data_IF_965066067299
#
_entry.id   IF_965066067299
#
_cell.length_a   1.000
_cell.length_b   1.000
_cell.length_c   1.000
_cell.angle_alpha   90.00
_cell.angle_beta   90.00
_cell.angle_gamma   90.00
#
_symmetry.space_group_name_H-M   'P 1'
#
loop_
_entity.id
_entity.type
_entity.pdbx_description
1 polymer ?
#
# COMPACT_ATOMS: atom_id res chain seq x y z
N UNK A 1 -3.07 12.04 14.02
CA UNK A 1 -2.68 11.01 14.30
C UNK A 1 -1.87 10.92 15.45
N UNK A 2 -1.11 12.00 15.97
CA UNK A 2 -0.05 11.62 17.12
C UNK A 2 -0.79 11.46 18.64
N UNK A 3 -1.70 11.94 18.98
CA UNK A 3 -2.38 11.97 19.86
C UNK A 3 -2.99 10.86 20.28
N UNK A 4 -3.01 9.93 19.62
CA UNK A 4 -4.44 8.36 19.79
C UNK A 4 -3.40 7.20 19.30
N UNK A 5 -3.15 6.74 20.95
CA UNK A 5 -2.18 6.03 21.26
C UNK A 5 -2.79 4.01 20.28
N UNK A 6 -3.78 4.23 19.99
CA UNK A 6 -4.22 2.87 19.10
C UNK A 6 -3.63 3.04 17.81
N UNK A 7 -3.75 3.76 17.06
CA UNK A 7 -3.35 4.52 15.85
C UNK A 7 -1.56 4.78 15.50
N UNK A 8 -1.42 5.11 16.31
CA UNK A 8 0.20 4.91 16.81
C UNK A 8 0.95 3.20 16.66
N UNK A 9 0.35 2.92 17.78
CA UNK A 9 1.30 1.21 18.07
C UNK A 9 0.34 0.65 16.33
N UNK A 10 -0.67 0.41 16.24
CA UNK A 10 -1.04 0.12 14.28
C UNK A 10 -0.33 0.57 13.88
N UNK A 11 0.39 1.61 13.26
CA UNK A 11 1.22 2.02 12.15
C UNK A 11 2.74 1.48 12.36
N UNK A 12 3.01 1.29 13.48
CA UNK A 12 4.39 0.82 13.60
C UNK A 12 3.94 -0.70 13.54
N UNK A 13 3.03 -1.11 14.24
CA UNK A 13 3.33 -2.96 13.95
C UNK A 13 3.11 -3.28 12.58
N UNK A 14 2.58 -2.34 11.66
CA UNK A 14 2.18 -2.63 9.90
C UNK A 14 3.44 -2.27 9.81
N UNK A 15 4.58 -1.02 10.18
CA UNK A 15 5.72 -0.76 9.09
C UNK A 15 6.29 -1.81 10.12
N UNK A 16 6.43 -2.10 10.97
CA UNK A 16 7.47 -3.33 11.84
C UNK A 16 7.66 -4.54 10.67
N UNK A 17 5.91 -5.17 10.48
CA UNK A 17 5.84 -6.53 9.68
C UNK A 17 6.21 -6.14 8.19
N UNK A 18 6.15 -5.50 7.56
CA UNK A 18 6.55 -4.62 6.22
C UNK A 18 7.90 -5.37 5.94
N UNK A 19 8.84 -4.09 7.52
CA UNK A 19 9.99 -4.37 7.44
C UNK A 19 10.67 -5.46 7.58
N UNK A 20 9.83 -6.14 8.24
CA UNK A 20 10.62 -7.96 8.84
C UNK A 20 9.79 -8.76 7.54
N UNK A 21 8.88 -8.95 6.87
CA UNK A 21 8.82 -9.47 5.54
C UNK A 21 9.72 -9.51 4.67
N UNK A 22 9.75 -7.82 4.13
CA UNK A 22 10.75 -7.91 2.73
C UNK A 22 12.22 -7.60 2.97
N UNK A 23 12.58 -7.93 4.52
CA UNK A 23 13.86 -8.08 5.13
C UNK A 23 14.10 -9.28 4.67
N UNK A 24 13.24 -10.23 5.46
CA UNK A 24 13.47 -11.97 4.86
C UNK A 24 13.13 -12.03 3.59
N UNK A 25 12.81 -11.86 3.03
CA UNK A 25 12.53 -12.08 1.81
C UNK A 25 13.85 -11.52 0.53
N UNK A 26 14.24 -10.51 0.91
CA UNK A 26 15.44 -9.69 0.48
C UNK A 26 17.18 -10.65 0.69
N UNK A 27 16.87 -10.98 2.44
CA UNK A 27 18.08 -11.63 2.86
C UNK A 27 18.47 -13.34 2.01
N UNK A 28 16.86 -13.99 2.46
CA UNK A 28 16.86 -15.15 1.64
C UNK A 28 17.37 -14.81 -0.09
N UNK A 29 16.73 -13.86 -0.64
CA UNK A 29 17.26 -14.08 -2.37
C UNK A 29 18.89 -13.67 -2.48
N UNK A 30 19.15 -12.69 -1.56
CA UNK A 30 20.74 -12.26 -1.50
C UNK A 30 21.73 -13.44 -1.27
N UNK A 31 21.41 -14.44 -0.54
CA UNK A 31 22.11 -15.66 -0.27
C UNK A 31 21.78 -16.64 -1.19
N UNK A 32 20.50 -16.45 -1.85
CA UNK A 32 20.42 -17.43 -2.93
C UNK A 32 21.26 -17.52 -4.00
N UNK A 33 21.19 -16.07 -4.19
CA UNK A 33 21.51 -15.36 -5.31
C UNK A 33 23.41 -15.49 -5.41
N UNK A 34 24.06 -15.39 -4.07
CA UNK A 34 25.32 -15.98 -3.96
C UNK A 34 25.99 -17.28 -3.89
N UNK A 35 25.59 -17.97 -3.72
CA UNK A 35 25.02 -19.44 -3.64
C UNK A 35 25.00 -19.77 -4.71
N UNK A 36 24.34 -19.39 -6.12
CA UNK A 36 24.22 -19.57 -7.38
C UNK A 36 25.09 -19.22 -8.47
N UNK A 37 25.46 -17.85 -7.56
CA UNK A 37 27.24 -17.34 -8.34
C UNK A 37 28.39 -18.60 -8.02
N UNK A 38 28.43 -18.83 -6.65
CA UNK A 38 29.42 -19.53 -6.36
C UNK A 38 29.25 -20.67 -7.33
N UNK A 39 28.65 -21.08 -6.93
CA UNK A 39 28.44 -23.10 -7.47
C UNK A 39 28.70 -22.66 -9.37
N UNK A 40 28.04 -21.95 -9.89
CA UNK A 40 27.87 -21.62 -11.44
C UNK A 40 29.70 -21.06 -11.91
N UNK A 41 30.14 -20.40 -11.13
CA UNK A 41 31.58 -20.06 -11.39
C UNK A 41 32.54 -21.41 -11.32
N UNK A 42 32.13 -22.11 -9.69
CA UNK A 42 33.00 -23.35 -9.76
C UNK A 42 32.78 -24.79 -10.80
N UNK A 43 31.64 -24.81 -11.08
CA UNK A 43 31.27 -25.09 -12.29
C UNK A 43 32.09 -25.23 -13.82
N UNK A 44 32.09 -23.98 -14.08
CA UNK A 44 32.67 -23.46 -15.27
C UNK A 44 34.01 -23.48 -15.42
N UNK A 45 34.34 -23.39 -14.20
CA UNK A 45 35.81 -23.42 -13.63
C UNK A 45 36.12 -25.16 -13.71
N UNK A 46 35.72 -25.71 -13.36
CA UNK A 46 35.85 -27.57 -13.61
C UNK A 46 36.03 -27.84 -14.81
N UNK A 47 35.03 -27.91 -15.74
CA UNK A 47 34.58 -27.87 -16.83
C UNK A 47 35.95 -27.21 -18.28
N UNK A 48 36.50 -25.73 -17.79
CA UNK A 48 37.76 -25.45 -18.66
C UNK A 48 39.08 -26.40 -17.91
N UNK A 49 38.88 -26.72 -17.00
CA UNK A 49 40.21 -27.43 -16.46
C UNK A 49 40.06 -28.58 -16.88
N UNK A 50 38.83 -29.76 -16.94
CA UNK A 50 39.25 -30.47 -17.56
C UNK A 50 38.93 -30.94 -18.57
N UNK A 51 38.47 -29.77 -19.86
CA UNK A 51 38.89 -29.88 -21.19
C UNK A 51 40.35 -29.63 -21.40
N UNK A 52 41.19 -28.63 -20.74
CA UNK A 52 42.65 -28.04 -21.16
C UNK A 52 42.93 -29.64 -20.51
N UNK A 53 42.96 -30.04 -19.49
CA UNK A 53 43.58 -31.39 -19.27
C UNK A 53 43.52 -32.43 -20.18
N UNK A 54 42.10 -32.95 -21.05
CA UNK A 54 42.08 -33.60 -21.45
C UNK A 54 42.42 -33.38 -23.35
N UNK A 55 42.67 -31.96 -23.45
CA UNK A 55 43.23 -31.98 -24.85
C UNK A 55 45.11 -31.92 -24.71
N UNK A 56 45.62 -31.64 -23.47
CA UNK A 56 46.80 -31.84 -23.02
C UNK A 56 47.19 -33.13 -22.94
N UNK A 57 46.56 -34.15 -22.39
CA UNK A 57 46.48 -35.59 -22.03
C UNK A 57 47.00 -35.82 -23.35
N UNK A 58 46.16 -36.07 -24.47
CA UNK A 58 45.78 -36.52 -25.56
C UNK A 58 47.05 -36.22 -26.64
N UNK A 59 47.19 -34.93 -26.20
CA UNK A 59 48.57 -34.51 -27.09
C UNK A 59 49.75 -34.32 -26.79
N UNK A 60 50.48 -34.62 -25.25
CA UNK A 60 51.43 -35.27 -24.58
C UNK A 60 51.76 -36.45 -24.69
N UNK A 61 50.98 -37.44 -24.43
CA UNK A 61 50.86 -39.02 -24.00
C UNK A 61 51.96 -39.69 -25.39
N UNK A 62 51.32 -38.81 -26.77
CA UNK A 62 52.17 -39.39 -27.77
C UNK A 62 53.56 -39.28 -28.17
N UNK A 63 54.21 -38.76 -27.12
CA UNK A 63 55.57 -38.21 -27.20
C UNK A 63 56.36 -39.08 -26.20
N UNK A 64 55.71 -39.70 -25.22
CA UNK A 64 56.71 -40.18 -24.37
C UNK A 64 56.76 -41.41 -24.72
N UNK A 65 58.55 -41.80 -24.54
CA UNK A 65 58.96 -42.80 -24.81
C UNK A 65 59.43 -43.49 -23.28
N UNK A 66 60.09 -43.23 -22.81
CA UNK A 66 60.77 -43.62 -21.66
C UNK A 66 60.15 -42.98 -20.12
N UNK A 67 59.87 -43.83 -18.69
CA UNK A 67 59.23 -43.32 -17.60
C UNK A 67 60.36 -42.03 -16.80
N UNK A 68 59.52 -41.46 -16.43
CA UNK A 68 60.37 -40.14 -16.29
C UNK A 68 61.71 -39.22 -16.76
N UNK A 69 61.80 -39.52 -17.71
CA UNK A 69 62.49 -38.82 -18.60
C UNK A 69 61.78 -37.62 -19.93
N UNK A 70 62.38 -36.65 -19.78
CA UNK A 70 62.28 -35.43 -20.87
C UNK A 70 62.73 -35.79 -22.26
N UNK A 71 62.18 -36.15 -23.31
CA UNK A 71 62.36 -35.80 -24.77
C UNK A 71 62.25 -34.66 -25.16
N UNK A 72 63.77 -34.28 -25.98
CA UNK A 72 63.04 -33.18 -26.57
C UNK A 72 61.75 -32.68 -27.64
N UNK A 73 61.21 -33.87 -27.97
CA UNK A 73 60.19 -33.78 -28.71
C UNK A 73 59.00 -33.17 -27.71
N UNK A 74 59.25 -33.53 -26.29
CA UNK A 74 58.14 -32.91 -25.86
C UNK A 74 58.40 -31.07 -25.03
N UNK A 75 59.77 -30.88 -25.53
CA UNK A 75 60.08 -29.34 -25.13
C UNK A 75 59.39 -29.09 -26.74
N UNK A 76 59.40 -29.36 -27.86
CA UNK A 76 59.22 -28.60 -28.82
C UNK A 76 57.72 -28.52 -29.16
N UNK A 77 56.66 -29.43 -28.36
CA UNK A 77 55.20 -29.49 -28.36
C UNK A 77 55.03 -28.02 -27.21
N UNK A 78 55.22 -28.27 -26.08
CA UNK A 78 55.23 -26.85 -25.12
C UNK A 78 56.07 -26.29 -24.98
N UNK A 79 56.95 -25.06 -26.00
CA UNK A 79 57.60 -23.93 -25.83
C UNK A 79 57.46 -23.18 -24.80
N UNK A 80 58.43 -22.97 -23.91
CA UNK A 80 58.06 -22.68 -22.52
C UNK A 80 58.23 -23.14 -21.00
N UNK A 81 58.65 -24.46 -21.10
CA UNK A 81 59.08 -25.63 -20.55
C UNK A 81 60.19 -25.02 -19.58
N UNK A 82 59.74 -24.81 -18.12
CA UNK A 82 60.68 -24.72 -17.33
C UNK A 82 61.87 -26.19 -17.11
N UNK A 83 62.56 -26.63 -16.80
CA UNK A 83 62.88 -27.72 -15.93
C UNK A 83 63.97 -27.36 -15.01
N UNK A 84 63.83 -28.56 -14.13
CA UNK A 84 64.50 -28.67 -13.26
C UNK A 84 65.71 -28.22 -12.86
N UNK A 85 66.50 -26.94 -12.39
CA UNK A 85 67.94 -26.31 -12.41
C UNK A 85 68.12 -25.84 -13.59
N UNK A 86 67.15 -25.21 -14.73
CA UNK A 86 67.48 -24.36 -15.35
C UNK A 86 66.85 -22.97 -14.76
N UNK A 87 67.60 -21.87 -15.11
CA UNK A 87 67.38 -20.59 -14.17
C UNK A 87 66.05 -20.17 -15.36
N UNK A 88 64.88 -20.31 -15.05
CA UNK A 88 63.91 -19.86 -15.78
C UNK A 88 63.41 -18.38 -16.15
N UNK A 89 63.15 -17.99 -17.23
CA UNK A 89 63.64 -16.18 -17.58
C UNK A 89 61.94 -16.03 -17.58
N UNK A 90 61.37 -14.84 -16.93
CA UNK A 90 60.28 -14.55 -16.98
C UNK A 90 59.67 -13.90 -18.25
N UNK A 91 60.14 -14.57 -19.43
CA UNK A 91 59.92 -13.98 -20.65
C UNK A 91 58.85 -13.53 -21.16
N UNK A 92 57.85 -12.29 -21.25
CA UNK A 92 57.10 -11.60 -21.76
C UNK A 92 56.60 -12.25 -23.69
N UNK A 93 57.28 -12.96 -24.23
CA UNK A 93 57.20 -12.94 -25.63
C UNK A 93 57.43 -14.14 -25.89
N UNK A 94 56.36 -14.73 -25.68
CA UNK A 94 55.60 -16.49 -26.76
C UNK A 94 54.55 -15.76 -26.98
N UNK A 95 54.45 -15.86 -28.44
CA UNK A 95 53.69 -15.51 -29.81
C UNK A 95 52.29 -16.17 -29.74
N UNK A 96 50.84 -15.08 -29.78
CA UNK A 96 50.45 -15.36 -29.11
C UNK A 96 49.52 -16.86 -29.94
N UNK A 97 50.13 -17.58 -30.87
CA UNK A 97 49.65 -18.57 -31.12
C UNK A 97 50.12 -20.15 -30.49
N UNK A 98 50.56 -20.41 -29.92
CA UNK A 98 50.84 -21.41 -29.04
C UNK A 98 49.90 -22.16 -27.82
N UNK A 99 49.78 -23.45 -27.82
CA UNK A 99 49.05 -23.50 -26.23
C UNK A 99 49.95 -23.21 -24.98
N UNK A 100 51.22 -22.98 -25.10
CA UNK A 100 51.81 -22.56 -23.75
C UNK A 100 51.35 -20.99 -23.11
N UNK A 101 50.73 -20.09 -24.42
CA UNK A 101 50.30 -18.73 -23.90
C UNK A 101 48.84 -18.47 -23.13
N UNK A 102 48.31 -19.67 -23.03
CA UNK A 102 46.97 -19.55 -21.87
C UNK A 102 47.57 -19.79 -20.75
N UNK A 103 48.78 -20.53 -20.53
CA UNK A 103 49.14 -20.56 -19.25
C UNK A 103 50.00 -19.61 -18.92
N UNK A 104 50.14 -18.06 -19.69
CA UNK A 104 50.39 -17.22 -19.26
C UNK A 104 49.83 -15.70 -18.86
N UNK A 105 48.62 -16.21 -18.79
CA UNK A 105 47.69 -14.92 -19.50
C UNK A 105 46.36 -14.97 -18.40
N UNK A 106 45.92 -16.59 -17.69
CA UNK A 106 44.69 -16.19 -16.77
C UNK A 106 45.26 -17.19 -15.44
N UNK A 107 46.42 -16.59 -14.96
CA UNK A 107 46.66 -17.29 -13.74
C UNK A 107 46.23 -18.88 -13.77
N UNK A 108 46.91 -19.92 -14.75
CA UNK A 108 46.76 -21.33 -14.94
C UNK A 108 48.45 -21.47 -14.85
N UNK A 109 49.04 -22.61 -14.26
CA UNK A 109 50.01 -23.49 -13.88
C UNK A 109 49.72 -24.77 -14.97
N UNK A 110 50.88 -25.28 -15.11
CA UNK A 110 50.92 -26.69 -15.88
C UNK A 110 52.83 -27.14 -15.03
N UNK A 111 52.29 -28.10 -14.10
CA UNK A 111 53.04 -29.22 -13.52
C UNK A 111 53.02 -30.33 -14.38
N UNK A 112 54.40 -31.16 -14.84
CA UNK A 112 55.05 -32.25 -14.78
C UNK A 112 55.42 -33.07 -13.74
N UNK A 113 54.94 -33.99 -13.23
CA UNK A 113 55.76 -34.65 -12.15
C UNK A 113 55.92 -36.29 -12.87
N UNK A 114 57.20 -36.94 -11.85
CA UNK A 114 56.83 -38.10 -11.42
C UNK A 114 55.83 -38.83 -11.03
N UNK A 115 56.23 -40.24 -10.65
CA UNK A 115 55.46 -40.87 -10.13
C UNK A 115 55.33 -40.73 -8.28
N UNK A 116 56.35 -40.52 -8.26
CA UNK A 116 57.32 -39.90 -6.83
C UNK A 116 56.34 -38.71 -6.13
N UNK A 117 56.17 -37.83 -6.90
CA UNK A 117 55.80 -36.67 -7.08
C UNK A 117 56.62 -35.35 -7.16
N UNK A 118 58.27 -35.92 -7.96
CA UNK A 118 59.12 -34.99 -7.46
C UNK A 118 58.47 -34.04 -9.48
N UNK A 119 59.20 -32.75 -9.25
CA UNK A 119 58.23 -32.10 -10.28
C UNK A 119 59.36 -32.39 -11.30
N UNK A 120 59.34 -32.05 -12.55
CA UNK A 120 59.88 -32.36 -13.71
C UNK A 120 60.07 -31.10 -14.71
N UNK A 121 58.75 -30.60 -14.74
CA UNK A 121 58.89 -29.30 -15.61
C UNK A 121 57.36 -28.63 -15.62
N UNK A 122 58.13 -26.89 -15.40
CA UNK A 122 56.84 -26.43 -15.37
C UNK A 122 56.34 -25.21 -16.38
N UNK A 123 55.60 -24.70 -15.85
CA UNK A 123 54.85 -23.65 -16.98
C UNK A 123 53.39 -22.47 -16.19
N UNK A 124 54.07 -20.94 -16.26
CA UNK A 124 53.06 -20.28 -15.45
C UNK A 124 53.57 -20.08 -14.26
N UNK A 125 52.78 -19.18 -13.67
CA UNK A 125 52.73 -18.49 -11.94
C UNK A 125 52.95 -19.74 -11.02
N UNK A 126 53.76 -20.51 -10.80
CA UNK A 126 53.68 -21.55 -9.84
C UNK A 126 53.66 -21.07 -8.52
N UNK A 127 52.64 -22.33 -7.78
CA UNK A 127 52.26 -21.76 -6.54
C UNK A 127 53.89 -21.71 -5.61
N UNK A 128 54.05 -20.70 -5.44
CA UNK A 128 55.87 -21.21 -4.21
C UNK A 128 55.32 -21.73 -2.70
N UNK A 129 56.31 -22.03 -2.05
CA UNK A 129 55.86 -22.68 -0.49
C UNK A 129 55.42 -24.52 -0.42
N UNK A 130 54.34 -24.84 -1.43
CA UNK A 130 53.51 -25.82 -1.43
C UNK A 130 54.66 -27.35 -0.73
N UNK A 131 55.09 -27.29 0.51
CA UNK A 131 55.91 -28.31 1.08
C UNK A 131 54.62 -29.73 1.99
N UNK A 132 54.33 -30.30 0.93
CA UNK A 132 53.70 -31.11 1.66
C UNK A 132 53.23 -32.25 0.40
N UNK A 133 53.35 -33.22 0.81
CA UNK A 133 52.71 -34.63 -0.26
C UNK A 133 51.45 -34.41 -1.16
N UNK A 134 52.20 -34.19 -2.51
CA UNK A 134 51.22 -33.59 -3.61
C UNK A 134 50.46 -35.13 -3.66
N UNK A 135 48.91 -34.90 -3.26
CA UNK A 135 48.24 -36.09 -3.34
C UNK A 135 47.67 -36.49 -4.99
N UNK A 136 47.46 -37.78 -4.92
CA UNK A 136 47.08 -37.83 -6.25
C UNK A 136 45.58 -37.65 -6.73
N UNK A 137 44.94 -37.52 -6.15
CA UNK A 137 43.19 -37.06 -6.39
C UNK A 137 42.88 -36.28 -7.30
N UNK A 138 42.08 -36.56 -7.92
CA UNK A 138 41.77 -36.18 -9.14
C UNK A 138 41.17 -34.39 -9.62
N UNK A 139 40.84 -33.72 -7.95
CA UNK A 139 40.79 -32.59 -7.96
C UNK A 139 40.94 -32.22 -6.57
N UNK A 140 41.70 -31.20 -6.68
CA UNK A 140 42.49 -30.37 -5.19
C UNK A 140 42.27 -29.08 -5.46
N UNK A 141 42.36 -28.34 -3.88
CA UNK A 141 42.31 -27.01 -3.69
C UNK A 141 43.38 -26.78 -2.80
N UNK A 142 44.72 -26.18 -3.43
CA UNK A 142 46.19 -26.08 -2.81
C UNK A 142 45.81 -24.22 -2.24
N UNK A 143 46.69 -24.26 -1.45
CA UNK A 143 46.80 -22.81 -0.66
C UNK A 143 48.46 -22.84 -0.60
N UNK A 144 48.73 -21.61 -1.30
CA UNK A 144 50.82 -21.09 -1.17
C UNK A 144 51.12 -20.46 0.44
N UNK A 145 51.99 -20.64 0.66
CA UNK A 145 52.57 -19.54 1.59
C UNK A 145 52.19 -18.19 2.59
N UNK A 146 51.55 -17.63 1.16
CA UNK A 146 51.08 -16.14 1.11
C UNK A 146 49.14 -16.54 1.15
N UNK A 147 48.75 -17.41 1.68
CA UNK A 147 47.08 -17.83 1.33
C UNK A 147 46.43 -17.30 0.39
N UNK A 148 47.38 -17.86 -0.50
CA UNK A 148 46.14 -17.73 -2.18
C UNK A 148 46.07 -18.75 -2.47
N UNK A 149 44.48 -19.41 -2.73
CA UNK A 149 44.01 -20.79 -3.08
C UNK A 149 44.04 -20.86 -4.16
N UNK A 150 44.40 -21.86 -5.12
CA UNK A 150 44.38 -22.53 -6.28
C UNK A 150 43.75 -23.75 -6.12
N UNK A 151 43.09 -23.94 -7.86
CA UNK A 151 42.38 -25.23 -8.46
C UNK A 151 43.32 -26.44 -8.74
N UNK A 152 43.32 -27.43 -8.77
CA UNK A 152 44.45 -28.39 -9.94
C UNK A 152 43.56 -29.50 -10.36
N UNK A 153 43.35 -29.73 -11.17
CA UNK A 153 43.61 -31.29 -11.76
C UNK A 153 44.91 -32.01 -11.79
N UNK A 154 44.70 -32.89 -11.26
CA UNK A 154 45.46 -34.18 -11.81
C UNK A 154 45.54 -35.47 -13.14
N UNK A 155 46.16 -35.43 -13.56
CA UNK A 155 45.45 -36.51 -14.89
C UNK A 155 47.06 -37.71 -14.79
N UNK A 156 46.77 -39.01 -14.51
CA UNK A 156 48.21 -39.78 -14.99
C UNK A 156 48.49 -39.57 -16.40
N UNK A 157 49.71 -39.78 -16.61
CA UNK A 157 50.18 -39.79 -18.10
C UNK A 157 50.83 -41.25 -18.27
N UNK A 158 50.32 -41.95 -19.39
CA UNK A 158 51.60 -42.98 -19.55
C UNK A 158 52.49 -42.82 -21.00
N UNK A 159 52.95 -43.28 -21.46
CA UNK A 159 53.80 -44.32 -22.44
C UNK A 159 52.61 -44.81 -23.59
N UNK A 160 53.41 -44.62 -24.70
CA UNK A 160 53.27 -45.25 -25.57
C UNK A 160 53.41 -47.22 -25.25
N UNK A 161 53.74 -47.45 -24.60
CA UNK A 161 53.60 -48.86 -23.83
C UNK A 161 52.74 -48.83 -22.97
N UNK A 162 51.76 -48.19 -22.73
CA UNK A 162 51.08 -47.94 -21.70
C UNK A 162 51.41 -48.61 -20.18
N UNK A 163 53.12 -48.13 -19.92
CA UNK A 163 53.50 -47.83 -18.98
C UNK A 163 53.38 -46.54 -18.02
N UNK A 164 53.09 -46.72 -16.84
CA UNK A 164 52.78 -45.01 -16.31
C UNK A 164 54.36 -44.41 -16.02
N UNK A 165 53.81 -43.24 -16.99
CA UNK A 165 55.03 -42.26 -16.59
C UNK A 165 55.37 -41.29 -15.66
N UNK A 166 54.00 -40.48 -15.33
CA UNK A 166 53.97 -39.55 -14.19
C UNK A 166 52.58 -38.66 -13.96
N UNK A 167 52.18 -37.81 -13.72
CA UNK A 167 51.05 -37.00 -13.60
C UNK A 167 51.29 -35.40 -14.27
N UNK A 168 50.54 -35.46 -15.25
CA UNK A 168 50.28 -33.93 -15.63
C UNK A 168 49.21 -33.18 -14.37
N UNK A 169 49.38 -32.18 -13.52
CA UNK A 169 48.65 -31.66 -13.25
C UNK A 169 48.92 -30.09 -13.67
N UNK A 170 47.31 -29.46 -13.85
CA UNK A 170 46.87 -28.25 -14.58
C UNK A 170 45.75 -27.16 -13.21
N UNK A 171 46.72 -26.45 -12.71
CA UNK A 171 45.58 -25.69 -12.22
C UNK A 171 45.57 -24.03 -12.33
N UNK A 172 44.52 -23.32 -11.59
CA UNK A 172 44.13 -21.69 -11.59
C UNK A 172 44.43 -21.30 -10.63
N UNK A 173 45.05 -20.29 -9.95
CA UNK A 173 44.52 -19.28 -9.40
C UNK A 173 43.43 -18.94 -8.65
N UNK A 174 43.01 -19.13 -7.82
CA UNK A 174 41.45 -18.41 -7.27
C UNK A 174 41.74 -16.86 -7.03
N UNK A 175 42.48 -16.30 -6.84
CA UNK A 175 42.78 -14.94 -6.22
C UNK A 175 41.99 -14.15 -7.07
N UNK A 176 41.64 -13.99 -8.58
CA UNK A 176 40.66 -13.22 -9.47
C UNK A 176 39.36 -13.45 -8.74
N UNK A 177 38.93 -14.92 -8.68
CA UNK A 177 37.72 -15.25 -8.07
C UNK A 177 37.03 -14.68 -6.57
N UNK A 178 38.43 -15.05 -5.79
CA UNK A 178 38.04 -14.10 -4.80
C UNK A 178 37.56 -13.01 -4.31
N UNK A 179 38.26 -11.67 -5.41
CA UNK A 179 38.28 -10.55 -5.61
C UNK A 179 36.69 -10.07 -5.95
N UNK A 180 36.01 -11.13 -7.31
CA UNK A 180 35.17 -11.12 -6.87
C UNK A 180 33.99 -11.25 -6.37
N UNK A 181 34.37 -12.29 -5.41
CA UNK A 181 33.39 -13.02 -4.19
C UNK A 181 33.66 -11.95 -3.31
N UNK A 182 34.79 -11.46 -3.02
CA UNK A 182 34.90 -10.22 -2.11
C UNK A 182 33.78 -8.46 -1.99
N UNK A 183 34.09 -8.26 -3.48
CA UNK A 183 32.96 -7.13 -3.82
C UNK A 183 31.50 -7.48 -3.86
N UNK A 184 31.16 -8.66 -4.04
CA UNK A 184 29.66 -8.92 -4.13
C UNK A 184 29.31 -8.96 -2.89
N UNK A 185 30.23 -10.03 -1.54
CA UNK A 185 30.00 -9.50 -0.34
C UNK A 185 29.90 -8.26 0.18
N UNK A 186 30.81 -7.60 -0.15
CA UNK A 186 30.56 -6.12 0.43
C UNK A 186 29.44 -5.81 0.00
N UNK A 187 28.66 -5.86 -1.41
CA UNK A 187 27.83 -5.35 -1.86
C UNK A 187 26.46 -5.67 -1.02
N UNK A 188 26.27 -6.77 -0.78
CA UNK A 188 25.28 -7.78 0.25
C UNK A 188 25.21 -6.95 1.51
N UNK A 189 26.04 -7.23 2.13
CA UNK A 189 26.55 -6.61 3.75
C UNK A 189 26.14 -4.90 3.57
N UNK A 190 26.50 -4.05 2.62
CA UNK A 190 26.12 -2.78 2.67
C UNK A 190 24.94 -2.43 1.95
N UNK A 191 24.52 -3.25 0.76
CA UNK A 191 23.37 -3.11 0.46
C UNK A 191 21.95 -3.22 0.81
N UNK A 192 22.05 -4.16 1.71
CA UNK A 192 21.35 -4.56 2.25
C UNK A 192 20.58 -4.19 3.45
N UNK A 193 21.35 -3.16 4.10
CA UNK A 193 21.38 -1.95 5.48
C UNK A 193 20.22 -0.95 4.93
N UNK A 194 20.88 -0.83 3.47
CA UNK A 194 20.77 0.50 2.78
C UNK A 194 18.75 0.42 2.02
N UNK A 195 19.08 -1.00 1.67
CA UNK A 195 17.78 -1.11 1.06
C UNK A 195 16.84 -1.45 2.35
N UNK A 196 17.20 -1.93 3.04
CA UNK A 196 16.27 -2.20 4.94
C UNK A 196 15.66 -0.38 5.29
N UNK A 197 16.45 0.18 5.60
CA UNK A 197 15.98 1.46 5.38
C UNK A 197 15.44 2.50 4.59
N UNK A 198 15.59 2.32 3.73
CA UNK A 198 14.37 2.40 2.56
C UNK A 198 13.05 2.50 2.14
N UNK A 199 12.97 0.72 2.78
CA UNK A 199 11.67 -0.09 3.02
C UNK A 199 11.09 0.54 4.15
N UNK A 200 12.01 0.98 5.25
CA UNK A 200 11.31 1.40 6.47
C UNK A 200 11.22 2.51 6.31
N UNK A 201 11.70 3.49 5.89
CA UNK A 201 11.18 4.87 5.44
C UNK A 201 10.24 4.66 4.32
N UNK A 202 10.07 4.05 3.38
CA UNK A 202 8.66 3.97 2.29
C UNK A 202 7.33 3.32 3.36
N UNK A 203 7.76 2.22 3.92
CA UNK A 203 6.51 1.48 4.84
C UNK A 203 6.26 2.43 5.85
N UNK A 204 7.00 3.03 6.74
CA UNK A 204 6.67 4.78 7.22
C UNK A 204 5.81 5.60 6.79
N UNK A 205 5.60 5.91 5.47
CA UNK A 205 5.25 6.72 4.64
C UNK A 205 3.72 6.37 4.76
N UNK A 206 3.83 4.93 3.90
CA UNK A 206 3.17 4.40 3.43
C UNK A 206 1.93 3.67 4.57
N UNK A 207 2.06 3.51 5.46
CA UNK A 207 1.18 2.84 6.31
C UNK A 207 0.91 4.92 7.08
N UNK A 208 1.19 5.44 6.97
CA UNK A 208 0.29 6.99 7.58
C UNK A 208 -0.47 7.42 6.31
N UNK A 209 -0.17 6.74 5.16
CA UNK A 209 -1.55 7.45 3.83
C UNK A 209 -2.37 6.28 4.21
N UNK A 210 -2.42 4.93 4.71
CA UNK A 210 -3.48 4.25 4.62
C UNK A 210 -4.62 4.30 5.73
N UNK A 211 -3.65 5.00 6.70
CA UNK A 211 -4.24 5.05 8.04
C UNK A 211 -5.14 6.43 8.39
N UNK A 212 -4.60 7.52 7.74
CA UNK A 212 -5.18 8.67 7.40
C UNK A 212 -7.20 8.92 7.53
N UNK A 213 -7.41 8.17 6.08
CA UNK A 213 -8.90 7.67 6.34
C UNK A 213 -9.65 7.19 7.26
N UNK A 214 -9.20 5.93 7.74
CA UNK A 214 -9.38 5.17 8.98
C UNK A 214 -9.96 6.08 10.35
N UNK A 215 -8.66 7.07 10.35
CA UNK A 215 -8.68 7.66 11.51
C UNK A 215 -9.00 9.21 11.56
N UNK A 216 -9.54 9.53 10.32
CA UNK A 216 -10.75 10.86 10.06
C UNK A 216 -12.21 10.37 10.52
N UNK A 217 -12.67 8.57 9.84
CA UNK A 217 -13.92 8.39 10.09
C UNK A 217 -13.76 7.72 11.61
N UNK A 218 -13.10 7.70 12.30
CA UNK A 218 -12.89 6.86 13.16
C UNK A 218 -13.25 8.11 14.50
N UNK A 219 -12.65 9.45 14.07
CA UNK A 219 -12.87 10.97 14.90
C UNK A 219 -14.38 11.42 14.53
N UNK A 220 -14.74 11.03 13.07
CA UNK A 220 -16.00 11.25 12.80
C UNK A 220 -17.69 10.95 13.64
N UNK A 221 -16.80 9.19 13.72
CA UNK A 221 -17.81 8.52 15.02
C UNK A 221 -17.89 8.79 16.24
N UNK A 222 -16.65 9.09 16.89
CA UNK A 222 -16.77 9.68 17.97
C UNK A 222 -17.51 11.05 18.56
N UNK A 223 -17.19 11.71 17.45
CA UNK A 223 -17.71 13.28 17.61
C UNK A 223 -19.54 12.68 17.44
N UNK A 224 -19.76 12.56 16.69
CA UNK A 224 -21.30 11.64 16.16
C UNK A 224 -21.55 10.97 17.85
N UNK A 225 -21.12 10.03 18.00
CA UNK A 225 -21.74 9.37 19.38
C UNK A 225 -21.57 10.41 20.72
N UNK A 226 -20.48 11.29 21.03
CA UNK A 226 -20.61 12.36 21.59
C UNK A 226 -21.79 13.26 21.45
N UNK A 227 -21.65 14.10 20.47
CA UNK A 227 -22.83 14.80 20.19
C UNK A 227 -24.60 14.07 20.25
N UNK A 228 -24.63 12.94 19.72
CA UNK A 228 -26.04 12.12 19.92
C UNK A 228 -26.03 12.14 21.80
N UNK A 229 -24.97 11.66 22.22
CA UNK A 229 -25.37 11.57 23.90
C UNK A 229 -25.44 12.98 25.10
N UNK A 230 -25.00 14.16 23.79
CA UNK A 230 -25.39 15.29 24.33
C UNK A 230 -26.63 15.87 24.13
N UNK A 231 -27.00 15.64 22.86
CA UNK A 231 -28.33 15.57 22.47
C UNK A 231 -29.55 15.29 23.31
N UNK A 232 -29.19 13.79 23.29
CA UNK A 232 -29.74 13.06 24.20
C UNK A 232 -30.47 13.57 25.43
N UNK A 233 -29.35 14.12 26.68
CA UNK A 233 -29.37 14.59 27.43
C UNK A 233 -30.01 15.68 28.04
N UNK A 234 -30.12 16.41 27.06
CA UNK A 234 -31.18 17.80 27.66
C UNK A 234 -32.93 17.52 27.52
N UNK A 235 -33.28 16.74 26.88
CA UNK A 235 -34.36 16.59 26.42
C UNK A 235 -34.96 15.71 27.79
N UNK A 236 -34.35 14.91 28.17
CA UNK A 236 -34.17 14.13 29.08
C UNK A 236 -33.98 14.52 30.47
N UNK A 237 -33.51 15.31 30.81
CA UNK A 237 -32.98 16.54 32.07
C UNK A 237 -34.57 16.98 32.15
N UNK A 238 -35.01 17.79 31.21
CA UNK A 238 -35.98 18.86 30.99
C UNK A 238 -37.36 17.82 31.19
N UNK A 239 -37.39 16.80 30.63
CA UNK A 239 -38.00 15.71 31.27
C UNK A 239 -37.95 15.35 33.31
N UNK A 240 -36.77 15.27 32.92
CA UNK A 240 -36.72 14.77 34.47
C UNK A 240 -37.32 16.37 35.50
N UNK A 241 -37.02 17.14 35.14
CA UNK A 241 -37.09 18.44 36.21
C UNK A 241 -38.70 18.68 36.04
N UNK A 242 -39.60 18.49 34.75
CA UNK A 242 -41.28 18.68 34.38
C UNK A 242 -41.85 17.78 35.04
N UNK A 243 -40.84 16.35 35.60
CA UNK A 243 -41.66 15.50 36.37
C UNK A 243 -41.83 15.68 37.64
N UNK A 244 -40.17 16.60 38.74
CA UNK A 244 -40.38 16.93 39.46
C UNK A 244 -41.43 18.25 39.94
N UNK A 245 -41.16 18.90 39.05
CA UNK A 245 -42.30 19.78 39.25
C UNK A 245 -43.55 19.90 39.31
N UNK A 246 -43.86 18.94 39.12
CA UNK A 246 -45.45 18.02 38.47
C UNK A 246 -45.14 17.57 39.90
N UNK A 247 -44.64 17.26 40.45
CA UNK A 247 -45.13 16.08 42.01
C UNK A 247 -45.27 17.50 43.09
N UNK A 248 -44.90 18.87 42.89
CA UNK A 248 -44.45 19.84 43.54
C UNK A 248 -45.58 20.61 43.47
N UNK A 249 -46.56 20.24 42.07
CA UNK A 249 -47.39 21.57 41.39
C UNK A 249 -48.58 20.99 42.43
N UNK A 250 -49.29 22.69 42.77
CA UNK A 250 -50.88 22.47 43.44
C UNK A 250 -51.63 23.18 42.84
N UNK A 251 -52.19 22.95 41.49
CA UNK A 251 -53.05 23.55 40.60
C UNK A 251 -53.34 22.29 39.59
N UNK A 252 -54.53 22.45 38.49
CA UNK A 252 -54.00 21.36 37.45
C UNK A 252 -53.55 22.62 36.47
N UNK A 253 -53.30 23.61 36.16
CA UNK A 253 -52.74 24.32 35.35
C UNK A 253 -51.35 23.92 35.12
N UNK A 254 -50.96 24.02 36.13
CA UNK A 254 -49.41 23.70 36.45
C UNK A 254 -48.81 22.05 36.05
N UNK A 255 -49.89 21.35 36.61
CA UNK A 255 -49.97 19.99 35.52
C UNK A 255 -50.23 19.59 34.29
N UNK A 256 -50.92 20.67 33.72
CA UNK A 256 -51.27 20.67 32.42
C UNK A 256 -49.97 21.36 31.72
N UNK A 257 -49.64 22.20 32.11
CA UNK A 257 -48.57 23.43 30.95
C UNK A 257 -47.13 21.72 30.99
N UNK A 258 -46.99 21.27 32.71
CA UNK A 258 -46.20 20.39 32.50
C UNK A 258 -46.21 19.25 31.92
N UNK A 259 -47.31 18.95 31.33
CA UNK A 259 -47.41 17.44 30.94
C UNK A 259 -47.51 17.71 29.44
N UNK A 260 -47.67 19.29 28.85
CA UNK A 260 -47.61 19.61 27.57
C UNK A 260 -46.37 19.90 27.21
N UNK A 261 -45.16 20.46 28.33
CA UNK A 261 -43.82 20.35 27.91
C UNK A 261 -42.99 18.84 27.98
N UNK A 262 -43.86 17.52 28.81
CA UNK A 262 -42.49 16.18 28.69
C UNK A 262 -43.58 15.69 27.14
N UNK A 263 -44.67 15.68 26.74
CA UNK A 263 -45.14 15.58 25.00
C UNK A 263 -44.26 16.03 24.11
N UNK A 264 -43.88 17.17 24.16
CA UNK A 264 -43.10 17.62 23.24
C UNK A 264 -41.80 17.07 23.37
N UNK A 265 -41.11 17.13 25.09
CA UNK A 265 -40.19 16.24 24.64
C UNK A 265 -40.05 15.52 24.11
N UNK A 266 -40.78 14.31 24.55
CA UNK A 266 -40.81 12.94 24.45
C UNK A 266 -40.83 12.84 22.66
N UNK A 267 -42.07 13.58 21.98
CA UNK A 267 -41.66 13.60 20.62
C UNK A 267 -40.82 14.08 19.97
N UNK A 268 -39.93 15.02 20.66
CA UNK A 268 -38.02 15.27 20.03
C UNK A 268 -37.10 14.47 20.11
N UNK A 269 -37.52 14.13 21.09
CA UNK A 269 -36.68 12.74 21.38
C UNK A 269 -37.00 11.41 20.93
N UNK A 270 -38.22 11.19 20.48
CA UNK A 270 -38.70 10.13 19.70
C UNK A 270 -37.76 10.33 17.74
N UNK A 271 -38.37 11.62 17.42
CA UNK A 271 -37.67 12.23 16.74
C UNK A 271 -35.96 12.01 16.14
N UNK A 272 -35.60 12.47 17.32
CA UNK A 272 -33.81 12.33 17.21
C UNK A 272 -33.61 11.31 17.06
N UNK A 273 -33.97 10.13 17.91
CA UNK A 273 -33.69 8.79 18.07
C UNK A 273 -34.26 8.09 16.53
N UNK A 274 -35.43 8.35 15.57
CA UNK A 274 -35.19 7.84 14.62
C UNK A 274 -34.64 8.60 13.50
N UNK A 275 -33.97 9.45 13.45
CA UNK A 275 -33.14 10.20 12.62
C UNK A 275 -31.75 9.41 12.91
N UNK A 276 -31.36 9.38 14.32
CA UNK A 276 -29.85 8.79 14.21
C UNK A 276 -29.94 7.11 13.90
N UNK A 277 -31.08 6.40 14.21
CA UNK A 277 -31.47 4.75 13.50
C UNK A 277 -31.14 5.33 11.91
N UNK A 278 -32.43 5.98 11.64
CA UNK A 278 -31.65 6.79 9.49
C UNK A 278 -30.28 6.36 9.46
N UNK A 279 -29.59 7.07 10.20
CA UNK A 279 -28.15 8.12 9.76
C UNK A 279 -27.34 6.49 9.76
N UNK A 280 -27.55 5.85 10.62
CA UNK A 280 -26.59 4.52 11.07
C UNK A 280 -27.04 3.59 9.77
N UNK A 281 -28.20 3.58 9.12
CA UNK A 281 -28.51 2.56 8.39
C UNK A 281 -28.04 3.23 7.04
N UNK A 282 -28.11 4.82 7.21
CA UNK A 282 -27.56 5.11 5.55
C UNK A 282 -26.24 4.32 5.34
N UNK A 283 -25.47 4.92 6.14
CA UNK A 283 -23.75 4.43 6.34
C UNK A 283 -23.55 3.30 6.21
N UNK A 284 -24.46 2.07 6.43
CA UNK A 284 -24.29 0.88 5.76
C UNK A 284 -24.72 0.56 4.05
N UNK A 285 -25.32 1.34 4.01
CA UNK A 285 -25.90 1.42 2.58
C UNK A 285 -27.20 0.54 2.19
N UNK A 286 -27.45 0.32 3.39
CA UNK A 286 -28.68 -0.75 4.37
C UNK A 286 -30.13 0.09 3.64
N UNK A 287 -30.51 1.11 3.08
CA UNK A 287 -31.65 2.02 3.11
C UNK A 287 -32.71 1.54 2.20
N UNK A 288 -32.13 1.48 0.88
CA UNK A 288 -32.97 1.11 -0.62
C UNK A 288 -33.41 -0.11 -0.21
N UNK A 289 -34.57 -0.06 0.41
CA UNK A 289 -35.09 -1.69 0.45
C UNK A 289 -36.36 -2.09 -0.59
N UNK A 290 -36.78 -0.74 -0.95
CA UNK A 290 -38.24 -0.87 -1.24
C UNK A 290 -37.85 -0.02 -2.70
N UNK A 291 -37.44 0.18 -3.67
CA UNK A 291 -37.41 0.67 -4.79
C UNK A 291 -38.56 0.34 -5.77
N UNK A 292 -39.28 1.76 -6.09
CA UNK A 292 -40.25 1.62 -6.83
C UNK A 292 -40.23 2.94 -7.67
N UNK A 293 -41.13 2.61 -8.85
CA UNK A 293 -41.45 3.91 -9.79
C UNK A 293 -42.19 5.06 -8.62
N UNK A 294 -41.41 6.25 -8.78
CA UNK A 294 -42.15 7.26 -7.49
C UNK A 294 -42.19 8.36 -8.98
N UNK A 295 -43.43 9.17 -8.37
CA UNK A 295 -43.93 10.22 -8.90
C UNK A 295 -43.59 11.41 -8.39
N UNK A 296 -42.81 12.16 -8.32
CA UNK A 296 -41.68 13.25 -8.20
C UNK A 296 -42.98 14.81 -8.11
N UNK A 297 -43.61 14.58 -8.91
CA UNK A 297 -44.76 15.80 -9.09
C UNK A 297 -45.95 15.77 -7.54
N UNK A 298 -46.61 14.38 -7.58
CA UNK A 298 -47.20 13.75 -6.45
C UNK A 298 -46.86 14.27 -5.18
N UNK A 299 -45.33 13.48 -5.06
CA UNK A 299 -44.62 13.78 -4.17
C UNK A 299 -44.36 14.92 -3.56
N UNK A 300 -44.24 15.86 -4.12
CA UNK A 300 -44.03 17.26 -3.96
C UNK A 300 -45.41 18.15 -3.74
N UNK A 301 -46.61 17.67 -4.54
CA UNK A 301 -47.87 18.32 -4.30
C UNK A 301 -48.35 17.65 -2.72
N UNK A 302 -48.01 16.78 -2.20
CA UNK A 302 -48.53 16.29 -0.98
C UNK A 302 -47.60 17.00 0.02
N UNK A 303 -46.48 16.98 0.01
CA UNK A 303 -45.88 17.51 0.76
C UNK A 303 -46.02 19.20 1.01
N UNK A 304 -45.94 19.91 0.12
CA UNK A 304 -46.60 21.53 -0.32
C UNK A 304 -48.01 21.51 0.80
N UNK A 305 -49.01 20.75 0.75
CA UNK A 305 -50.30 20.74 0.84
C UNK A 305 -50.28 19.94 2.61
N UNK A 306 -49.20 19.04 3.02
CA UNK A 306 -49.26 19.06 4.33
C UNK A 306 -48.35 20.12 4.93
N UNK A 307 -47.04 20.50 4.68
CA UNK A 307 -46.75 21.63 5.33
C UNK A 307 -47.35 23.12 5.08
N UNK A 308 -48.39 23.18 4.21
CA UNK A 308 -48.88 24.52 4.47
C UNK A 308 -49.48 25.18 5.86
N UNK A 309 -49.77 24.20 6.62
CA UNK A 309 -50.48 24.45 7.81
C UNK A 309 -49.14 25.04 8.90
N UNK A 310 -48.28 24.48 8.34
CA UNK A 310 -47.01 25.12 9.26
C UNK A 310 -46.36 26.34 8.74
N UNK A 311 -46.25 26.69 7.10
CA UNK A 311 -45.70 27.66 6.89
C UNK A 311 -46.65 28.85 7.21
N UNK A 312 -48.21 28.74 7.57
CA UNK A 312 -49.12 29.37 7.34
C UNK A 312 -48.82 30.05 8.87
N UNK A 313 -48.58 29.10 9.78
CA UNK A 313 -48.40 29.31 11.11
C UNK A 313 -46.84 29.87 11.61
N UNK A 314 -46.21 30.27 10.69
CA UNK A 314 -44.36 30.76 10.14
C UNK A 314 -44.99 31.80 9.47
N UNK A 315 -46.38 32.32 9.09
CA UNK A 315 -46.47 33.59 7.92
C UNK A 315 -45.50 33.59 7.15
N UNK A 316 -45.09 32.20 6.61
CA UNK A 316 -44.17 32.08 5.10
C UNK A 316 -45.18 31.86 3.90
N UNK A 317 -44.85 32.24 2.82
CA UNK A 317 -46.08 31.61 1.70
C UNK A 317 -44.92 30.72 1.19
N UNK A 318 -45.65 29.03 0.87
CA UNK A 318 -44.96 28.15 0.39
C UNK A 318 -45.71 27.80 -0.53
N UNK A 319 -44.80 27.32 -1.72
CA UNK A 319 -45.76 27.55 -2.91
C UNK A 319 -44.76 26.57 -4.07
N UNK A 320 -45.64 25.69 -4.81
CA UNK A 320 -44.45 24.42 -5.86
C UNK A 320 -44.92 25.35 -7.22
N UNK A 321 -43.45 25.34 -7.98
CA UNK A 321 -44.29 25.57 -9.13
C UNK A 321 -43.35 24.14 -10.00
N UNK A 322 -44.34 23.50 -10.72
CA UNK A 322 -44.68 22.37 -11.20
C UNK A 322 -44.68 22.69 -12.95
N UNK A 323 -43.87 22.06 -13.92
CA UNK A 323 -44.38 21.89 -14.94
C UNK A 323 -45.53 21.20 -15.19
N UNK A 324 -46.61 21.90 -15.93
CA UNK A 324 -48.18 21.00 -16.23
C UNK A 324 -47.93 20.14 -16.91
N UNK A 325 -48.07 18.77 -17.19
CA UNK A 325 -48.16 18.01 -18.24
C UNK A 325 -46.93 17.09 -18.04
N UNK A 326 -46.07 16.66 -17.59
CA UNK A 326 -45.09 16.25 -17.78
C UNK A 326 -44.65 15.54 -16.11
N UNK A 327 -45.47 14.45 -15.95
CA UNK A 327 -45.09 13.77 -14.94
C UNK A 327 -43.60 12.92 -14.55
N UNK A 328 -42.53 13.71 -13.71
CA UNK A 328 -41.40 13.09 -13.49
C UNK A 328 -41.36 11.74 -12.48
N UNK A 329 -40.90 10.41 -13.18
CA UNK A 329 -40.87 9.41 -12.13
C UNK A 329 -39.27 8.91 -12.60
N UNK A 330 -39.21 8.59 -11.19
CA UNK A 330 -37.84 7.50 -10.69
C UNK A 330 -37.70 7.05 -9.93
N UNK A 331 -36.51 5.84 -10.50
CA UNK A 331 -36.87 4.91 -9.11
C UNK A 331 -36.10 4.99 -7.90
N UNK A 332 -37.19 4.79 -6.91
CA UNK A 332 -36.36 5.15 -5.26
C UNK A 332 -37.64 4.52 -4.59
N UNK A 333 -36.83 5.00 -3.02
CA UNK A 333 -37.83 4.83 -2.09
C UNK A 333 -38.93 5.72 -1.86
N UNK A 334 -39.95 6.12 -1.86
CA UNK A 334 -41.08 7.07 -1.53
C UNK A 334 -40.61 7.86 -0.30
N UNK A 335 -40.37 6.76 0.39
CA UNK A 335 -40.51 7.31 2.24
C UNK A 335 -39.06 8.08 2.25
N UNK A 336 -38.20 7.35 1.55
CA UNK A 336 -37.19 8.49 1.67
C UNK A 336 -36.87 9.49 1.02
N UNK A 337 -37.47 9.88 -0.35
CA UNK A 337 -37.47 10.58 -1.11
C UNK A 337 -38.31 11.82 -1.04
N UNK A 338 -39.52 11.53 -0.11
CA UNK A 338 -40.39 12.13 0.67
C UNK A 338 -39.61 13.09 1.93
N UNK A 339 -38.99 12.36 2.86
CA UNK A 339 -38.39 13.05 3.45
C UNK A 339 -37.27 13.94 3.20
N UNK A 340 -36.47 13.15 2.19
CA UNK A 340 -35.55 14.36 2.18
C UNK A 340 -35.83 15.87 1.83
N UNK A 341 -36.91 16.27 0.61
CA UNK A 341 -37.52 17.10 0.37
C UNK A 341 -38.37 17.74 1.06
N UNK A 342 -39.02 17.31 2.16
CA UNK A 342 -39.65 17.78 3.84
C UNK A 342 -38.42 18.53 4.71
N UNK A 343 -37.03 17.89 4.73
CA UNK A 343 -36.14 18.35 5.50
C UNK A 343 -35.86 19.70 5.06
N UNK A 344 -35.52 20.00 3.36
CA UNK A 344 -34.95 21.15 3.19
C UNK A 344 -36.60 22.12 3.08
N UNK A 345 -37.65 21.89 3.12
CA UNK A 345 -38.66 23.12 2.83
C UNK A 345 -39.05 22.80 4.80
N UNK A 346 -39.04 21.95 5.20
CA UNK A 346 -38.86 22.33 6.76
C UNK A 346 -37.84 23.35 7.17
N UNK A 347 -36.90 23.46 6.81
CA UNK A 347 -35.51 24.31 6.98
C UNK A 347 -35.85 25.80 6.31
N UNK A 348 -36.19 25.91 4.84
CA UNK A 348 -37.05 27.16 4.47
C UNK A 348 -38.08 27.43 5.39
N UNK A 349 -39.07 27.04 5.88
CA UNK A 349 -40.16 27.32 6.91
C UNK A 349 -39.53 28.03 7.98
N UNK A 350 -38.21 27.23 8.69
CA UNK A 350 -37.87 27.77 9.79
C UNK A 350 -36.80 28.89 9.86
N UNK A 351 -36.17 29.18 8.96
CA UNK A 351 -35.19 30.05 9.01
C UNK A 351 -35.54 31.57 7.65
N UNK A 352 -36.63 31.34 7.47
CA UNK A 352 -37.61 32.13 6.56
C UNK A 352 -38.58 33.17 7.69
N UNK A 353 -37.96 34.61 7.60
CA UNK A 353 -38.69 35.74 8.61
C UNK A 353 -40.43 35.53 8.27
N UNK A 354 -41.31 35.94 9.30
CA UNK A 354 -42.28 35.87 8.52
C UNK A 354 -42.36 37.44 7.32
N UNK A 355 -43.75 37.03 6.75
CA UNK A 355 -43.66 37.74 5.39
C UNK A 355 -42.62 37.22 4.21
N UNK A 356 -41.75 36.55 4.41
CA UNK A 356 -41.04 35.69 3.52
C UNK A 356 -41.91 34.57 2.64
N UNK A 357 -41.09 33.65 1.66
CA UNK A 357 -41.46 32.78 0.75
C UNK A 357 -40.59 31.71 0.55
N UNK A 358 -41.14 30.82 0.05
CA UNK A 358 -40.63 29.33 -0.22
C UNK A 358 -41.08 28.59 -1.33
N UNK A 359 -40.50 28.57 -2.56
CA UNK A 359 -40.77 28.18 -3.73
C UNK A 359 -39.92 26.62 -3.84
N UNK A 360 -41.02 25.83 -4.05
CA UNK A 360 -40.21 24.46 -4.79
C UNK A 360 -40.31 24.08 -6.20
N UNK A 361 -39.59 23.94 -7.04
CA UNK A 361 -39.30 23.97 -8.40
C UNK A 361 -38.83 22.55 -8.55
N UNK A 362 -39.60 21.97 -9.66
CA UNK A 362 -39.22 20.67 -10.17
C UNK A 362 -39.05 20.29 -11.51
N UNK A 363 -38.03 20.49 -12.23
CA UNK A 363 -37.39 20.39 -13.72
C UNK A 363 -36.70 19.18 -13.89
N UNK A 364 -36.72 18.85 -15.15
CA UNK A 364 -36.27 17.73 -15.91
C UNK A 364 -35.09 18.05 -16.71
N UNK A 365 -33.68 17.69 -17.20
CA UNK A 365 -32.87 17.47 -18.11
C UNK A 365 -32.97 15.97 -18.98
N UNK A 366 -31.83 15.89 -19.73
CA UNK A 366 -32.01 15.01 -20.48
C UNK A 366 -31.20 13.55 -19.65
N UNK A 367 -30.54 13.79 -18.62
CA UNK A 367 -30.48 12.41 -17.64
C UNK A 367 -30.61 12.96 -16.27
N UNK A 368 -30.52 13.65 -15.48
CA UNK A 368 -31.32 14.43 -14.21
C UNK A 368 -32.60 15.22 -13.96
N UNK A 369 -33.04 14.60 -12.78
CA UNK A 369 -34.29 15.62 -12.40
C UNK A 369 -33.80 16.37 -11.22
N UNK A 370 -34.15 17.79 -11.50
CA UNK A 370 -33.64 18.87 -10.27
C UNK A 370 -34.78 19.22 -9.81
N UNK A 371 -35.05 18.94 -8.03
CA UNK A 371 -35.74 19.64 -7.17
C UNK A 371 -35.04 20.43 -6.60
N UNK A 372 -35.34 21.65 -6.82
CA UNK A 372 -35.13 23.23 -6.33
C UNK A 372 -36.03 23.26 -5.22
N UNK A 373 -35.54 23.97 -3.86
CA UNK A 373 -36.10 24.53 -2.62
C UNK A 373 -35.67 25.82 -2.39
N UNK A 374 -36.12 26.79 -2.82
CA UNK A 374 -36.01 28.48 -3.01
C UNK A 374 -36.41 29.06 -1.69
N UNK A 375 -35.39 29.46 -0.52
CA UNK A 375 -36.22 30.28 0.33
C UNK A 375 -35.73 31.62 0.33
N UNK A 376 -36.49 32.94 1.14
CA UNK A 376 -36.24 34.01 0.80
C UNK A 376 -35.47 34.41 2.41
N UNK A 377 -35.20 33.33 3.31
CA UNK A 377 -35.13 33.25 4.72
C UNK A 377 -33.49 33.92 4.93
N UNK A 378 -32.85 34.07 6.12
CA UNK A 378 -31.79 34.90 6.71
C UNK A 378 -30.61 34.58 5.51
N UNK A 379 -30.76 33.47 4.89
CA UNK A 379 -29.41 32.98 4.24
C UNK A 379 -27.85 32.54 4.81
N UNK A 380 -27.28 32.06 4.70
CA UNK A 380 -26.40 31.00 5.18
C UNK A 380 -24.92 31.74 4.75
N UNK A 381 -23.70 31.93 5.85
CA UNK A 381 -22.70 33.13 5.38
C UNK A 381 -21.90 31.84 4.86
N UNK A 382 -20.95 32.76 3.98
CA UNK A 382 -19.96 31.81 3.43
C UNK A 382 -18.87 31.02 4.80
N UNK A 383 -18.74 31.19 4.94
CA UNK A 383 -17.69 30.53 6.50
C UNK A 383 -19.14 28.79 7.05
N UNK A 384 -20.17 29.18 7.01
CA UNK A 384 -21.03 28.08 7.39
C UNK A 384 -21.44 26.85 6.13
N UNK A 385 -21.39 27.52 4.99
CA UNK A 385 -21.34 26.87 3.59
C UNK A 385 -21.05 25.65 3.97
N UNK A 386 -19.29 25.03 4.01
CA UNK A 386 -19.23 24.33 4.00
C UNK A 386 -19.64 23.01 5.03
N UNK A 387 -20.02 23.65 5.87
CA UNK A 387 -20.42 22.64 7.34
C UNK A 387 -21.99 22.52 7.86
N UNK A 388 -23.08 22.89 6.58
CA UNK A 388 -24.28 23.11 6.79
C UNK A 388 -24.70 21.91 6.89
N UNK A 389 -24.11 20.63 5.73
CA UNK A 389 -24.31 19.00 6.35
C UNK A 389 -23.54 18.17 6.72
N UNK A 390 -22.51 19.23 8.08
CA UNK A 390 -21.89 18.28 9.03
C UNK A 390 -23.19 17.79 10.01
N UNK A 391 -23.15 16.01 10.66
CA UNK A 391 -24.17 16.10 11.71
C UNK A 391 -23.90 17.02 12.59
N UNK A 392 -25.30 17.34 13.25
CA UNK A 392 -25.62 18.21 14.55
C UNK A 392 -24.89 19.17 14.06
N UNK A 393 -24.85 19.91 13.27
CA UNK A 393 -24.28 21.38 12.89
C UNK A 393 -25.30 22.43 13.49
N UNK A 394 -25.12 23.58 13.60
CA UNK A 394 -26.08 24.36 14.22
C UNK A 394 -25.24 26.01 14.20
N UNK A 395 -26.22 26.72 13.44
CA UNK A 395 -25.42 28.30 14.52
C UNK A 395 -26.02 28.21 15.82
N UNK A 396 -24.65 29.14 16.11
CA UNK A 396 -25.18 29.54 18.20
C UNK A 396 -26.33 30.17 17.95
N UNK A 397 -26.77 30.99 17.31
CA UNK A 397 -28.61 31.99 17.31
C UNK A 397 -29.26 30.62 17.77
N UNK A 398 -29.07 29.34 17.01
CA UNK A 398 -29.57 28.21 16.37
C UNK A 398 -30.34 27.47 18.15
N UNK A 399 -29.12 27.55 18.81
CA UNK A 399 -28.56 26.57 20.08
C UNK A 399 -29.73 27.30 21.04
N UNK A 400 -29.92 28.38 20.79
CA UNK A 400 -30.79 29.49 21.72
C UNK A 400 -32.22 28.95 21.78
N UNK A 401 -32.72 28.53 20.73
CA UNK A 401 -33.78 28.71 20.22
C UNK A 401 -34.89 27.30 21.01
N UNK A 402 -35.66 27.26 21.78
CA UNK A 402 -36.36 25.41 21.90
C UNK A 402 -37.34 25.17 20.80
N UNK A 403 -37.30 25.93 19.37
CA UNK A 403 -37.91 25.27 18.19
C UNK A 403 -36.65 24.66 17.50
N UNK A 404 -35.94 25.12 17.32
CA UNK A 404 -34.54 24.13 16.64
C UNK A 404 -34.59 22.88 16.70
N UNK A 405 -34.31 22.02 15.45
CA UNK A 405 -33.90 20.85 15.29
C UNK A 405 -32.42 20.12 15.95
N UNK A 406 -32.46 19.58 15.83
CA UNK A 406 -31.32 18.67 16.23
C UNK A 406 -30.05 19.04 15.29
N UNK A 407 -29.70 19.36 14.08
CA UNK A 407 -29.08 19.54 13.14
C UNK A 407 -28.57 18.41 11.97
N UNK A 408 -29.87 17.25 12.32
CA UNK A 408 -29.39 16.09 11.38
C UNK A 408 -30.57 16.23 10.30
N UNK A 409 -31.29 17.22 9.47
CA UNK A 409 -32.21 17.17 8.92
C UNK A 409 -31.03 17.54 7.40
N UNK A 410 -30.34 18.54 7.26
CA UNK A 410 -29.44 18.45 5.88
C UNK A 410 -28.70 17.31 5.45
N UNK A 411 -28.32 17.03 7.12
CA UNK A 411 -27.42 15.31 6.56
C UNK A 411 -27.90 14.63 5.86
N UNK A 412 -29.07 14.29 6.72
CA UNK A 412 -30.28 13.61 6.21
C UNK A 412 -29.97 13.04 4.62
N UNK A 413 -30.72 14.74 4.58
CA UNK A 413 -31.14 14.60 3.01
C UNK A 413 -29.74 14.46 2.21
N UNK A 414 -28.71 14.89 2.47
CA UNK A 414 -27.56 14.69 1.44
C UNK A 414 -26.94 13.02 1.59
N UNK A 415 -27.68 12.22 2.74
CA UNK A 415 -27.07 11.10 2.91
C UNK A 415 -28.39 10.31 1.89
N UNK A 416 -29.48 10.66 1.78
CA UNK A 416 -30.91 10.05 0.77
C UNK A 416 -30.64 10.35 -0.43
N UNK A 417 -29.84 11.78 -0.78
CA UNK A 417 -30.07 11.91 -1.97
C UNK A 417 -28.47 10.76 -2.69
N UNK A 418 -27.25 10.96 -1.70
CA UNK A 418 -26.50 9.82 -2.30
C UNK A 418 -26.67 8.35 -2.49
N UNK A 419 -27.47 7.69 -0.91
CA UNK A 419 -28.49 6.81 -1.53
C UNK A 419 -28.77 6.28 -2.82
N UNK A 420 -29.56 7.81 -3.15
CA UNK A 420 -30.19 7.46 -4.83
C UNK A 420 -28.85 7.79 -6.08
N UNK A 421 -27.96 7.81 -5.76
CA UNK A 421 -27.03 8.04 -6.71
C UNK A 421 -27.03 9.46 -7.28
N UNK A 422 -27.80 10.60 -6.76
CA UNK A 422 -27.79 12.11 -6.68
C UNK A 422 -26.81 13.11 -5.60
N UNK A 423 -27.34 14.30 -5.97
CA UNK A 423 -26.42 14.96 -5.05
C UNK A 423 -27.32 16.20 -4.44
N UNK A 424 -26.97 16.97 -3.57
CA UNK A 424 -27.26 17.97 -3.13
C UNK A 424 -26.25 19.55 -3.04
N UNK A 425 -27.32 20.70 -3.79
CA UNK A 425 -26.01 21.59 -3.90
C UNK A 425 -26.43 22.92 -3.49
N UNK A 426 -25.82 23.63 -2.68
CA UNK A 426 -26.78 24.71 -1.78
C UNK A 426 -26.44 26.25 -2.81
N UNK A 427 -27.12 27.02 -2.58
CA UNK A 427 -26.25 28.75 -2.88
C UNK A 427 -27.40 29.57 -2.13
N UNK A 428 -26.49 29.90 -1.59
CA UNK A 428 -26.85 30.83 -0.45
C UNK A 428 -26.17 32.30 -0.39
N UNK A 429 -26.81 33.39 -0.03
CA UNK A 429 -26.39 35.17 0.50
C UNK A 429 -27.01 35.49 1.73
N UNK A 430 -26.17 35.27 2.57
CA UNK A 430 -26.21 36.15 4.10
C UNK A 430 -27.45 37.49 3.78
N UNK A 431 -28.56 37.22 4.08
CA UNK A 431 -29.66 38.28 4.05
C UNK A 431 -30.74 38.50 2.96
N UNK A 432 -30.26 37.10 1.99
CA UNK A 432 -31.23 37.05 0.77
C UNK A 432 -31.67 35.80 0.23
N UNK A 433 -31.11 35.17 1.42
CA UNK A 433 -31.97 33.64 1.71
C UNK A 433 -31.07 32.52 1.02
N UNK A 434 -31.71 31.13 0.71
CA UNK A 434 -30.92 30.22 -0.01
C UNK A 434 -31.38 29.82 -0.90
N UNK A 435 -31.38 28.90 -1.68
CA UNK A 435 -31.20 27.70 -2.70
C UNK A 435 -31.07 26.50 -2.66
N UNK A 436 -31.62 25.24 -1.81
CA UNK A 436 -30.96 23.41 -2.41
C UNK A 436 -31.39 23.57 -3.27
N UNK A 437 -30.29 22.96 -4.35
CA UNK A 437 -30.71 21.78 -5.71
C UNK A 437 -30.49 20.49 -5.33
N UNK A 438 -31.14 19.76 -5.05
CA UNK A 438 -31.39 18.33 -5.02
C UNK A 438 -31.05 17.70 -6.52
N UNK A 439 -30.35 17.12 -6.90
CA UNK A 439 -29.86 16.35 -8.31
C UNK A 439 -29.99 14.77 -8.07
N UNK A 440 -31.10 14.64 -8.71
CA UNK A 440 -31.16 12.91 -8.85
C UNK A 440 -31.08 12.29 -10.21
N UNK A 441 -30.48 11.17 -10.84
CA UNK A 441 -30.57 10.61 -12.32
C UNK A 441 -31.73 9.98 -12.57
N UNK A 442 -32.33 10.58 -13.71
CA UNK A 442 -33.66 9.75 -14.76
C UNK A 442 -33.16 8.68 -14.85
N UNK A 443 -34.16 7.70 -15.24
CA UNK A 443 -33.46 6.27 -15.37
C UNK A 443 -33.81 6.44 -17.04
#
# INVERSE_FOLDING_TARGET
MNQNQIFNRTRRQLAGWYILVMGLLLSICGVALYQVVIYSQEYILRQKLQSLSGALHDSIEPFLEEPAQMNDNVKKLLPGLCLKGEVCPLTRDVERRHIAGVFQQEGYYLRLTTLSGQVLATVGQQPVGINGKISTEFWQRLENSEGQSFYQISVLLRTHTGASWGYLQIGRSLVEWNNYLTILRLLLILGLPFAMLLIGGASWWLSGLAMRPIYESYRQMQQFTSDAAHELRTPLAVLQSSIEEMRLAKDLEEVSLNLEMMERQNFRLFSLVKDLLLISRIDQQSVLTNIQPCCLNELIIDLVEELQELALSARVTLTADLLIGESILINGEPSQLYRMVSNLITNGIQYTPSGGQITVTLTSTEHNVLIQVQDTGIGISPEELPLIFDRFYRTQSDRARSTGGAGLGLSIASAIAHAHKGSIKVHSQLGKGSLFTIELPLN
#
